data_IF_901507774971
#
_entry.id   IF_901507774971
#
_cell.length_a   1.000
_cell.length_b   1.000
_cell.length_c   1.000
_cell.angle_alpha   90.00
_cell.angle_beta   90.00
_cell.angle_gamma   90.00
#
_symmetry.space_group_name_H-M   'P 1'
#
loop_
_entity.id
_entity.type
_entity.pdbx_description
1 polymer ?
#
# COMPACT_ATOMS: atom_id res chain seq x y z
N UNK A 1 -4.58 -35.76 -3.79
CA UNK A 1 -3.37 -35.11 -3.12
C UNK A 1 -3.39 -33.08 -3.14
N UNK A 2 -4.13 -32.98 -2.23
CA UNK A 2 -4.84 -31.56 -2.05
C UNK A 2 -3.58 -31.01 -1.63
N UNK A 3 -2.66 -29.38 -2.01
CA UNK A 3 -1.59 -29.29 -1.71
C UNK A 3 -2.02 -28.19 -0.94
N UNK A 4 -1.84 -27.98 0.19
CA UNK A 4 -2.16 -27.39 1.61
C UNK A 4 -1.11 -26.27 1.05
N UNK A 5 -1.64 -25.43 0.83
CA UNK A 5 -0.99 -24.18 0.11
C UNK A 5 -0.12 -23.59 2.25
N UNK A 6 0.71 -23.26 2.94
CA UNK A 6 1.31 -23.17 3.57
C UNK A 6 1.44 -21.72 3.65
N UNK A 7 0.84 -20.65 4.32
CA UNK A 7 0.52 -19.67 4.43
C UNK A 7 1.89 -19.17 4.76
N UNK A 8 2.90 -18.27 4.18
CA UNK A 8 3.72 -17.52 3.74
C UNK A 8 3.93 -17.08 5.06
N UNK A 9 4.52 -16.98 5.95
CA UNK A 9 4.29 -16.12 6.93
C UNK A 9 5.78 -14.95 6.56
N UNK A 10 5.17 -13.88 5.64
CA UNK A 10 6.39 -12.83 5.35
C UNK A 10 6.71 -11.70 5.89
N UNK A 11 7.58 -11.56 6.30
CA UNK A 11 7.63 -9.97 7.21
C UNK A 11 7.13 -8.92 6.30
N UNK A 12 6.40 -7.68 7.04
CA UNK A 12 5.78 -6.74 6.65
C UNK A 12 7.14 -6.32 5.56
N UNK A 13 8.46 -5.57 6.13
CA UNK A 13 9.67 -4.87 5.35
C UNK A 13 9.28 -5.89 3.90
N UNK A 14 9.03 -7.38 3.67
CA UNK A 14 8.82 -7.61 2.48
C UNK A 14 7.92 -7.24 1.73
N UNK A 15 6.62 -7.12 2.26
CA UNK A 15 5.79 -6.50 0.91
C UNK A 15 5.65 -5.37 0.89
N UNK A 16 6.18 -4.53 1.38
CA UNK A 16 6.54 -3.35 1.08
C UNK A 16 7.48 -3.30 -0.17
N UNK A 17 8.92 -4.01 -0.02
CA UNK A 17 9.54 -3.94 -1.11
C UNK A 17 8.88 -4.69 -2.25
N UNK A 18 8.34 -5.70 -2.42
CA UNK A 18 7.34 -6.36 -3.61
C UNK A 18 6.08 -5.42 -3.79
N UNK A 19 5.79 -4.40 -3.06
CA UNK A 19 5.34 -3.26 -3.95
C UNK A 19 6.25 -2.49 -4.20
N UNK A 20 6.99 -1.93 -3.81
CA UNK A 20 8.52 -1.30 -4.47
C UNK A 20 8.92 -1.45 -5.70
N UNK A 21 8.95 -3.18 -5.81
CA UNK A 21 9.56 -3.38 -6.94
C UNK A 21 8.29 -4.00 -8.07
N UNK A 22 7.10 -3.78 -7.50
CA UNK A 22 6.24 -4.38 -8.54
C UNK A 22 5.72 -3.33 -9.38
N UNK A 23 5.89 -2.04 -8.93
CA UNK A 23 4.92 -1.06 -9.05
C UNK A 23 3.49 -0.71 -8.86
N UNK A 24 3.17 -1.43 -8.05
CA UNK A 24 1.82 -1.77 -7.77
C UNK A 24 1.38 -0.30 -7.33
N UNK A 25 -0.10 -0.40 -7.72
CA UNK A 25 -0.57 1.28 -6.94
C UNK A 25 -1.14 0.59 -5.88
N UNK A 26 -0.88 1.42 -4.56
CA UNK A 26 -1.18 1.00 -3.19
C UNK A 26 -1.81 2.41 -2.68
N UNK A 27 -2.86 1.72 -1.73
CA UNK A 27 -3.59 2.96 -0.58
C UNK A 27 -3.95 2.74 0.31
N UNK A 28 -3.12 4.23 0.86
CA UNK A 28 -2.68 4.39 2.15
C UNK A 28 -3.91 5.16 3.14
N UNK A 29 -3.76 4.41 4.39
CA UNK A 29 -4.98 5.06 5.35
C UNK A 29 -4.21 5.74 6.25
N UNK A 30 -4.68 6.98 6.33
CA UNK A 30 -4.36 7.88 7.11
C UNK A 30 -5.02 8.04 9.06
N UNK A 31 -4.28 8.02 9.63
CA UNK A 31 -4.49 7.80 11.40
C UNK A 31 -5.40 8.72 11.42
N UNK A 32 -5.20 10.12 11.71
CA UNK A 32 -6.02 11.15 11.74
C UNK A 32 -7.56 11.65 10.89
N UNK A 33 -6.76 11.23 9.57
CA UNK A 33 -7.86 11.45 8.53
C UNK A 33 -8.40 10.30 7.85
N UNK A 34 -9.76 9.47 8.21
CA UNK A 34 -10.20 8.08 8.23
C UNK A 34 -10.84 8.27 6.65
N UNK A 35 -11.89 9.56 6.43
CA UNK A 35 -12.27 9.89 5.09
C UNK A 35 -11.46 10.17 3.91
N UNK A 36 -9.94 10.32 4.17
CA UNK A 36 -9.06 10.53 2.96
C UNK A 36 -8.33 9.52 3.01
N UNK A 37 -7.99 9.13 1.54
CA UNK A 37 -6.83 8.01 1.15
C UNK A 37 -5.79 8.36 0.05
N UNK A 38 -4.66 7.97 0.58
CA UNK A 38 -3.79 8.18 -0.43
C UNK A 38 -3.58 7.09 -1.39
N UNK A 39 -3.68 7.51 -2.33
CA UNK A 39 -3.14 6.27 -3.84
C UNK A 39 -2.04 6.98 -4.48
N UNK A 40 -0.85 5.80 -4.53
CA UNK A 40 0.15 6.22 -5.50
C UNK A 40 0.96 4.59 -5.58
N UNK A 41 2.16 4.79 -6.32
CA UNK A 41 2.94 3.74 -6.52
C UNK A 41 4.56 3.83 -5.48
N UNK A 42 4.76 3.37 -4.56
CA UNK A 42 5.84 3.95 -3.89
C UNK A 42 7.24 3.91 -4.93
N UNK A 43 7.83 4.48 -4.74
CA UNK A 43 9.19 4.54 -5.92
C UNK A 43 10.67 4.71 -4.12
N UNK A 44 10.03 4.80 -2.77
CA UNK A 44 11.30 4.78 -1.91
C UNK A 44 10.64 4.55 -0.55
N UNK A 45 11.16 3.87 0.28
CA UNK A 45 11.08 3.92 1.86
C UNK A 45 12.40 4.32 2.73
N UNK A 46 12.01 4.52 3.61
CA UNK A 46 13.31 4.97 4.79
C UNK A 46 13.02 3.66 6.41
N UNK A 47 13.87 4.07 6.75
CA UNK A 47 14.02 3.26 8.36
C UNK A 47 12.42 3.75 9.14
N UNK A 48 12.42 4.82 8.76
CA UNK A 48 10.66 5.52 9.87
C UNK A 48 9.71 4.73 8.49
N UNK A 49 9.84 4.56 8.14
CA UNK A 49 8.47 3.77 6.53
C UNK A 49 7.90 5.01 6.22
N UNK A 50 8.47 6.15 6.13
CA UNK A 50 8.18 7.79 5.20
C UNK A 50 8.34 7.06 3.94
N UNK A 51 7.11 7.30 3.31
CA UNK A 51 6.86 6.73 1.80
C UNK A 51 7.07 7.91 1.00
N UNK A 52 8.11 7.63 -0.39
CA UNK A 52 8.18 8.44 -1.71
C UNK A 52 7.03 7.88 -2.53
N UNK A 53 6.04 8.33 -2.87
CA UNK A 53 5.55 8.05 -3.79
C UNK A 53 5.28 8.64 -5.15
N UNK A 54 5.00 8.09 -6.37
CA UNK A 54 4.25 8.60 -7.71
C UNK A 54 3.86 8.41 -8.16
N UNK A 55 2.88 9.11 -9.40
CA UNK A 55 1.63 9.40 -9.35
C UNK A 55 0.56 9.49 -8.17
N UNK A 56 0.89 10.17 -7.38
CA UNK A 56 0.18 9.93 -6.19
C UNK A 56 -0.79 10.99 -6.23
N UNK A 57 -2.41 10.01 -5.87
CA UNK A 57 -3.68 11.38 -5.52
C UNK A 57 -4.53 11.35 -4.14
N UNK A 58 -5.02 12.21 -3.76
CA UNK A 58 -6.00 11.62 -2.45
C UNK A 58 -7.67 11.21 -2.93
N UNK A 59 -7.98 10.20 -2.69
CA UNK A 59 -9.30 9.56 -2.79
C UNK A 59 -9.87 9.91 -1.51
N UNK A 60 -11.01 10.59 -1.75
CA UNK A 60 -12.12 10.73 -0.93
C UNK A 60 -13.27 9.58 -0.50
N UNK A 61 -13.50 9.00 0.80
CA UNK A 61 -14.37 7.26 1.01
C UNK A 61 -15.65 7.82 0.69
N UNK A 62 -16.14 8.88 0.71
CA UNK A 62 -17.34 9.47 0.49
C UNK A 62 -17.59 10.09 -1.29
N UNK A 63 -16.93 10.59 -2.06
CA UNK A 63 -17.35 10.15 -3.14
C UNK A 63 -17.43 9.29 -4.20
N UNK A 64 -17.48 8.01 -3.93
CA UNK A 64 -18.33 7.06 -4.96
C UNK A 64 -19.67 7.09 -4.58
N UNK A 65 -20.27 8.07 -4.95
CA UNK A 65 -22.03 8.36 -5.70
C UNK A 65 -21.87 8.68 -7.01
N UNK A 66 -21.77 7.35 -7.80
CA UNK A 66 -22.16 7.96 -8.94
C UNK A 66 -23.67 7.09 -9.40
#
# INVERSE_FOLDING_TARGET
MGTKVQKIMTQPINLIFRYLQSKQVIQIWLYDQQDLRIEGRIIGFDEYMNLVLDDAHETQTQLMAC
#
